data_IF_405903029875
#
_entry.id   IF_405903029875
#
_cell.length_a   1.000
_cell.length_b   1.000
_cell.length_c   1.000
_cell.angle_alpha   90.00
_cell.angle_beta   90.00
_cell.angle_gamma   90.00
#
_symmetry.space_group_name_H-M   'P 1'
#
loop_
_entity.id
_entity.type
_entity.pdbx_description
1 polymer ?
#
# COMPACT_ATOMS: atom_id res chain seq x y z
N UNK A 1 -46.68 2.06 11.68
CA UNK A 1 -46.31 2.46 11.15
C UNK A 1 -45.12 1.82 11.73
N UNK A 2 -45.08 0.06 12.18
CA UNK A 2 -44.11 -0.66 13.16
C UNK A 2 -43.46 -1.72 13.15
N UNK A 3 -43.81 -2.02 11.89
CA UNK A 3 -43.37 -3.41 11.09
C UNK A 3 -41.98 -4.21 10.72
N UNK A 4 -41.64 -2.39 10.44
CA UNK A 4 -39.97 -2.77 9.81
C UNK A 4 -38.58 -3.14 10.47
N UNK A 5 -39.10 -2.85 11.75
CA UNK A 5 -37.38 -2.60 12.47
C UNK A 5 -37.31 -4.28 12.87
N UNK A 6 -38.56 -5.16 12.85
CA UNK A 6 -38.38 -6.58 13.64
C UNK A 6 -38.27 -7.30 12.76
N UNK A 7 -37.29 -7.45 11.49
CA UNK A 7 -36.71 -7.92 10.70
C UNK A 7 -35.45 -8.18 10.98
N UNK A 8 -34.46 -7.38 11.23
CA UNK A 8 -33.08 -7.12 11.24
C UNK A 8 -32.71 -8.15 12.77
N UNK A 9 -33.97 -8.31 13.81
CA UNK A 9 -33.58 -9.09 14.71
C UNK A 9 -33.55 -10.34 14.92
N UNK A 10 -33.72 -11.22 13.56
CA UNK A 10 -34.16 -12.55 13.61
C UNK A 10 -33.24 -13.24 13.32
N UNK A 11 -31.97 -12.84 12.98
CA UNK A 11 -30.73 -13.04 12.68
C UNK A 11 -29.41 -12.82 13.18
N UNK A 12 -28.98 -12.91 14.30
CA UNK A 12 -27.86 -11.85 15.09
C UNK A 12 -26.75 -12.22 14.17
N UNK A 13 -26.23 -13.33 14.30
CA UNK A 13 -25.55 -13.86 13.08
C UNK A 13 -25.19 -12.97 11.96
N UNK A 14 -26.13 -13.00 11.14
CA UNK A 14 -26.47 -11.85 9.23
C UNK A 14 -25.87 -11.14 10.00
N UNK A 15 -26.76 -9.77 11.03
CA UNK A 15 -26.28 -8.71 11.20
C UNK A 15 -24.62 -8.78 11.95
N UNK A 16 -24.55 -9.68 12.68
CA UNK A 16 -23.36 -9.44 12.88
C UNK A 16 -22.11 -9.59 11.96
N UNK A 17 -22.29 -10.86 10.86
CA UNK A 17 -21.55 -10.80 9.65
C UNK A 17 -21.66 -9.01 8.59
N UNK A 18 -23.01 -8.90 8.71
CA UNK A 18 -22.61 -7.26 7.96
C UNK A 18 -22.29 -6.32 8.36
N UNK A 19 -22.21 -6.39 9.81
CA UNK A 19 -21.29 -5.32 10.67
C UNK A 19 -20.02 -5.28 10.10
N UNK A 20 -19.22 -6.69 10.46
CA UNK A 20 -17.93 -6.91 10.16
C UNK A 20 -17.48 -6.95 9.31
N UNK A 21 -18.05 -7.21 8.14
CA UNK A 21 -17.90 -6.95 6.45
C UNK A 21 -17.57 -5.40 6.42
N UNK A 22 -18.93 -4.68 6.38
CA UNK A 22 -18.54 -3.14 6.95
C UNK A 22 -17.48 -2.42 8.07
N UNK A 23 -16.98 -2.78 8.75
CA UNK A 23 -15.69 -2.66 9.36
C UNK A 23 -14.69 -3.08 8.03
N UNK A 24 -14.86 -4.26 8.11
CA UNK A 24 -13.40 -4.52 7.26
C UNK A 24 -13.49 -3.56 6.02
N UNK A 25 -14.38 -3.24 5.54
CA UNK A 25 -14.52 -2.51 4.30
C UNK A 25 -13.92 -1.02 4.67
N UNK A 26 -14.39 -0.91 5.79
CA UNK A 26 -14.09 0.68 6.34
C UNK A 26 -12.85 0.91 6.13
N UNK A 27 -11.82 0.20 6.83
CA UNK A 27 -10.62 -0.13 7.53
C UNK A 27 -9.91 -0.12 5.86
N UNK A 28 -10.41 -0.75 5.01
CA UNK A 28 -9.48 -1.81 3.61
C UNK A 28 -8.32 -0.50 2.90
N UNK A 29 -7.22 -1.40 3.41
CA UNK A 29 -6.48 -0.59 2.81
C UNK A 29 -6.30 -0.38 1.21
N UNK A 30 -6.06 0.71 0.86
CA UNK A 30 -5.55 0.61 -1.01
C UNK A 30 -4.41 0.32 -1.97
N UNK A 31 -4.00 0.01 -0.89
CA UNK A 31 -1.93 -0.17 -1.25
C UNK A 31 -2.07 -2.27 -1.53
N UNK A 32 -3.68 -2.76 -1.60
CA UNK A 32 -4.04 -3.94 -2.57
C UNK A 32 -3.82 -3.86 -3.81
N UNK A 33 -4.28 -2.50 -4.68
CA UNK A 33 -4.33 -2.51 -5.91
C UNK A 33 -3.09 -1.82 -6.38
N UNK A 34 -2.10 -2.65 -7.17
CA UNK A 34 -1.31 -2.04 -7.65
C UNK A 34 -1.22 -2.28 -9.13
N UNK A 35 -1.37 -1.81 -10.27
CA UNK A 35 -1.57 -1.73 -11.57
C UNK A 35 -1.28 -0.59 -12.59
N UNK A 36 -1.26 -0.98 -13.60
CA UNK A 36 -0.39 0.44 -14.61
C UNK A 36 -1.35 1.48 -14.34
N UNK A 37 -2.68 1.56 -14.15
CA UNK A 37 -3.61 2.49 -13.86
C UNK A 37 -3.04 3.72 -12.85
N UNK A 38 -2.64 3.20 -11.92
CA UNK A 38 -2.19 3.92 -10.79
C UNK A 38 -0.52 4.23 -10.77
N UNK A 39 0.16 3.84 -11.51
CA UNK A 39 1.45 4.14 -11.58
C UNK A 39 2.01 5.51 -11.86
N UNK A 40 2.49 5.79 -11.18
CA UNK A 40 3.07 7.22 -11.22
C UNK A 40 4.50 7.35 -11.36
N UNK A 41 5.45 6.69 -10.90
CA UNK A 41 6.91 6.33 -11.64
C UNK A 41 7.60 5.30 -11.22
N UNK A 42 8.86 4.79 -11.83
CA UNK A 42 9.19 3.74 -11.91
C UNK A 42 10.31 4.18 -11.77
N UNK A 43 11.84 4.33 -10.64
CA UNK A 43 13.44 3.71 -10.82
C UNK A 43 13.55 2.52 -10.82
N UNK A 44 14.25 2.41 -11.71
CA UNK A 44 15.30 0.97 -12.01
C UNK A 44 17.01 1.23 -11.35
N UNK A 45 17.11 0.01 -10.69
CA UNK A 45 18.64 0.21 -10.65
C UNK A 45 19.76 0.14 -11.53
N UNK A 46 20.65 0.50 -11.51
CA UNK A 46 21.86 0.75 -12.27
C UNK A 46 21.67 -0.48 -13.12
N UNK A 47 22.07 -1.52 -12.20
CA UNK A 47 22.08 -3.16 -12.83
C UNK A 47 20.88 -3.62 -13.93
N UNK A 48 20.05 -2.80 -13.43
CA UNK A 48 18.57 -3.47 -13.52
C UNK A 48 17.69 -4.86 -12.96
N UNK A 49 18.40 -5.35 -11.72
CA UNK A 49 18.65 -6.43 -11.16
C UNK A 49 16.55 -5.92 -9.94
N UNK A 50 16.32 -4.68 -9.50
CA UNK A 50 15.66 -4.21 -8.94
C UNK A 50 15.01 -3.06 -9.72
N UNK A 51 13.38 -2.91 -9.72
CA UNK A 51 13.12 -1.63 -10.24
C UNK A 51 11.82 -1.41 -8.75
N UNK A 52 12.05 0.12 -8.42
CA UNK A 52 11.27 0.43 -7.30
C UNK A 52 9.71 0.83 -8.09
N UNK A 53 8.81 0.96 -7.97
CA UNK A 53 7.45 1.22 -8.70
C UNK A 53 6.66 2.18 -7.75
N UNK A 54 6.09 3.10 -7.66
CA UNK A 54 5.34 3.98 -6.68
C UNK A 54 4.39 4.30 -7.39
N UNK A 55 3.51 3.87 -6.71
CA UNK A 55 2.28 3.79 -7.37
C UNK A 55 1.00 4.82 -6.36
N UNK A 56 -0.20 5.07 -6.89
CA UNK A 56 -1.13 6.31 -5.79
C UNK A 56 -2.22 5.57 -5.46
N UNK A 57 -2.41 5.80 -3.80
CA UNK A 57 -3.60 4.87 -3.20
C UNK A 57 -4.73 5.32 -3.93
N UNK A 58 -5.51 4.49 -3.98
CA UNK A 58 -7.01 4.73 -4.82
C UNK A 58 -7.54 4.80 -2.97
N UNK A 59 -8.73 6.32 -3.27
CA UNK A 59 -9.99 6.03 -2.46
C UNK A 59 -10.85 5.16 -2.18
N UNK A 60 -10.39 3.54 -2.07
CA UNK A 60 -11.91 2.96 -2.24
C UNK A 60 -12.57 2.15 -0.96
N UNK A 61 -11.80 2.97 0.45
CA UNK A 61 -12.26 3.15 1.69
C UNK A 61 -12.39 4.26 2.22
N UNK A 62 -13.29 4.46 2.94
CA UNK A 62 -13.05 5.71 3.88
C UNK A 62 -11.82 5.47 4.76
N UNK A 63 -11.31 5.40 5.57
CA UNK A 63 -10.16 5.07 5.62
C UNK A 63 -8.74 5.15 4.94
N UNK A 64 -9.17 4.88 3.83
CA UNK A 64 -8.13 5.04 2.48
C UNK A 64 -8.48 6.45 2.17
N UNK A 65 -9.41 6.71 1.98
CA UNK A 65 -10.22 7.98 1.35
C UNK A 65 -9.88 9.33 2.22
N UNK A 66 -9.35 8.93 3.57
CA UNK A 66 -9.34 10.31 4.69
C UNK A 66 -7.75 10.37 4.32
N UNK A 67 -7.12 8.96 4.13
CA UNK A 67 -5.60 9.50 4.37
C UNK A 67 -5.05 9.83 2.78
N UNK A 68 -6.14 10.17 1.77
CA UNK A 68 -6.36 10.53 0.75
C UNK A 68 -5.84 12.15 0.66
N UNK A 69 -6.91 12.71 1.03
CA UNK A 69 -7.06 13.57 1.73
C UNK A 69 -5.82 14.09 2.98
N UNK A 70 -5.62 13.58 3.58
CA UNK A 70 -4.45 13.62 4.85
C UNK A 70 -3.02 14.19 3.61
N UNK A 71 -2.85 13.77 2.38
CA UNK A 71 -1.71 14.31 1.45
C UNK A 71 -0.58 12.60 1.80
N UNK A 72 -1.10 11.71 2.11
CA UNK A 72 -0.90 10.49 2.07
C UNK A 72 -1.25 9.41 0.96
N UNK A 73 -0.89 9.55 -0.19
CA UNK A 73 -1.15 9.29 -1.53
C UNK A 73 -0.71 8.18 -2.08
N UNK A 74 0.56 7.72 -1.50
CA UNK A 74 1.57 7.17 -2.72
C UNK A 74 1.53 5.72 -1.66
N UNK A 75 2.57 4.70 -2.41
CA UNK A 75 2.72 3.41 -1.36
C UNK A 75 3.98 3.35 -2.77
N UNK A 76 4.91 2.49 -2.19
CA UNK A 76 6.25 1.92 -3.16
C UNK A 76 6.21 -0.02 -2.96
N UNK A 77 5.96 -0.55 -4.02
CA UNK A 77 5.95 -1.55 -4.79
C UNK A 77 8.11 -1.69 -4.94
N UNK A 78 8.58 -2.88 -4.34
CA UNK A 78 9.97 -3.44 -5.15
C UNK A 78 9.61 -4.61 -5.65
N UNK A 79 10.23 -4.58 -7.29
CA UNK A 79 9.79 -5.69 -8.09
C UNK A 79 11.49 -6.10 -8.28
N UNK A 80 11.55 -7.76 -8.38
CA UNK A 80 12.70 -8.16 -9.25
C UNK A 80 13.16 -7.94 -10.93
N UNK A 81 14.35 -8.19 -11.17
CA UNK A 81 14.31 -8.21 -12.91
C UNK A 81 13.59 -8.98 -13.32
N UNK A 82 12.60 -9.92 -12.85
CA UNK A 82 11.76 -10.81 -13.89
C UNK A 82 9.62 -10.19 -13.45
N UNK A 83 10.14 -8.68 -12.94
CA UNK A 83 8.80 -8.01 -12.56
C UNK A 83 7.67 -8.78 -11.36
N UNK A 84 8.49 -9.66 -11.12
CA UNK A 84 7.80 -10.07 -9.40
C UNK A 84 8.10 -9.09 -8.73
N UNK A 85 7.03 -9.17 -7.37
CA UNK A 85 6.96 -8.37 -6.71
C UNK A 85 7.69 -9.18 -5.48
N UNK A 86 8.66 -8.56 -4.90
CA UNK A 86 9.36 -8.81 -3.78
C UNK A 86 9.10 -8.20 -2.25
N UNK A 87 8.99 -7.24 -2.25
CA UNK A 87 8.28 -6.33 -1.23
C UNK A 87 7.22 -5.04 -1.83
N UNK A 88 6.34 -4.61 -0.52
CA UNK A 88 5.51 -4.01 -0.63
C UNK A 88 5.55 -2.94 0.62
N UNK A 89 5.35 -1.98 0.87
CA UNK A 89 5.48 -0.67 1.64
C UNK A 89 3.71 -0.89 2.48
N UNK A 90 4.21 -1.11 3.98
CA UNK A 90 2.67 -0.78 4.50
C UNK A 90 1.75 0.07 4.41
N UNK A 91 0.32 -0.34 4.47
CA UNK A 91 -0.39 0.67 4.22
C UNK A 91 -0.57 1.85 5.17
N UNK A 92 0.03 1.68 6.37
CA UNK A 92 0.67 2.41 6.94
C UNK A 92 1.54 3.86 7.33
N UNK A 93 2.73 2.36 6.04
CA UNK A 93 3.75 3.91 6.18
C UNK A 93 3.02 5.29 5.09
N UNK A 94 3.52 6.43 5.76
CA UNK A 94 3.17 7.37 4.73
C UNK A 94 4.02 8.40 3.90
N UNK A 95 3.73 8.48 3.35
CA UNK A 95 4.68 8.29 1.62
C UNK A 95 3.52 9.88 0.52
N UNK A 96 4.07 10.86 0.62
CA UNK A 96 3.85 12.40 0.39
C UNK A 96 4.49 12.12 -0.90
N UNK A 97 3.85 13.16 -1.40
CA UNK A 97 4.76 13.44 -3.32
C UNK A 97 6.30 14.15 -3.10
N UNK A 98 6.05 14.96 -2.23
CA UNK A 98 8.06 15.62 -1.60
C UNK A 98 8.76 14.17 -1.37
N UNK A 99 8.39 13.50 -0.30
CA UNK A 99 9.12 12.73 0.34
C UNK A 99 9.93 11.46 -1.18
N UNK A 100 9.21 11.52 -2.42
CA UNK A 100 9.69 10.11 -3.02
C UNK A 100 10.70 10.97 -4.08
N UNK A 101 11.08 12.11 -3.48
CA UNK A 101 11.96 13.00 -5.05
C UNK A 101 13.33 12.80 -4.33
N UNK A 102 13.39 12.35 -3.01
CA UNK A 102 14.62 11.72 -2.38
C UNK A 102 15.47 10.95 -2.44
N UNK A 103 14.93 10.06 -3.70
CA UNK A 103 15.65 8.74 -4.69
C UNK A 103 15.51 7.73 -3.77
N UNK A 104 15.91 6.71 -4.31
CA UNK A 104 15.72 4.88 -3.48
C UNK A 104 17.43 4.96 -3.62
N UNK A 105 18.04 4.04 -2.58
CA UNK A 105 18.94 3.22 -2.52
C UNK A 105 18.22 1.49 -2.58
N UNK A 106 19.16 1.12 -3.54
CA UNK A 106 19.20 -0.30 -4.18
C UNK A 106 19.53 -1.01 -3.11
N UNK A 107 19.54 -2.14 -3.20
CA UNK A 107 20.60 -3.69 -2.71
C UNK A 107 21.36 -3.39 -4.10
N UNK A 108 22.73 -4.11 -3.62
CA UNK A 108 24.05 -3.74 -4.23
C UNK A 108 24.47 -5.32 -3.64
N UNK A 109 25.75 -6.07 -4.32
CA UNK A 109 26.84 -7.30 -3.92
C UNK A 109 26.85 -6.40 -2.67
N UNK A 110 27.20 -5.71 -2.06
CA UNK A 110 27.49 -5.45 -0.75
C UNK A 110 26.54 -5.45 0.32
N UNK A 111 25.59 -4.89 0.01
CA UNK A 111 24.46 -4.50 0.70
C UNK A 111 23.16 -4.76 0.18
N UNK A 112 22.27 -5.59 1.46
CA UNK A 112 21.10 -6.15 0.72
C UNK A 112 19.96 -5.40 1.33
N UNK A 113 20.17 -3.60 1.73
CA UNK A 113 19.33 -2.92 1.45
C UNK A 113 18.68 -2.55 0.80
N UNK A 114 17.06 -2.31 0.88
CA UNK A 114 16.84 -1.43 0.11
C UNK A 114 16.49 -0.32 0.96
N UNK A 115 16.40 1.44 0.63
CA UNK A 115 16.16 2.33 1.12
C UNK A 115 15.33 3.01 0.35
N UNK A 116 13.99 3.46 1.40
CA UNK A 116 13.14 3.98 0.51
C UNK A 116 12.28 5.55 1.58
N UNK A 117 12.06 6.58 0.89
CA UNK A 117 11.52 7.19 1.56
C UNK A 117 10.07 7.32 1.87
N UNK A 118 10.04 8.00 3.24
CA UNK A 118 8.93 8.36 3.36
C UNK A 118 8.63 9.48 4.04
N UNK A 119 7.57 10.40 4.82
CA UNK A 119 7.14 11.35 5.63
C UNK A 119 7.90 11.91 7.00
N UNK A 120 8.84 10.75 7.13
CA UNK A 120 9.26 10.55 8.60
C UNK A 120 10.91 10.16 8.03
N UNK A 121 11.36 10.36 6.92
CA UNK A 121 12.73 10.12 6.67
C UNK A 121 12.93 9.23 5.71
N UNK A 122 14.09 8.38 5.77
CA UNK A 122 14.23 6.85 5.17
C UNK A 122 14.02 5.81 5.94
N UNK A 123 13.43 5.31 5.62
CA UNK A 123 13.40 3.49 5.87
C UNK A 123 14.12 2.57 5.03
N UNK A 124 14.48 1.43 5.82
CA UNK A 124 15.39 0.22 5.17
C UNK A 124 14.80 -0.97 5.65
N UNK A 125 14.89 -1.93 4.40
CA UNK A 125 14.13 -3.05 4.38
C UNK A 125 15.99 -4.10 3.89
N UNK A 126 15.86 -5.30 4.86
CA UNK A 126 16.99 -5.98 3.88
C UNK A 126 16.31 -7.13 3.35
N UNK A 127 16.36 -7.24 1.96
CA UNK A 127 15.99 -8.34 0.95
C UNK A 127 16.98 -9.44 1.05
N UNK A 128 16.18 -10.34 1.57
CA UNK A 128 17.02 -12.00 1.45
C UNK A 128 17.73 -11.88 -0.35
N UNK A 129 18.73 -11.85 -0.35
CA UNK A 129 19.44 -11.95 -1.95
C UNK A 129 18.45 -13.39 -2.47
N UNK A 130 17.59 -13.76 -3.23
CA UNK A 130 17.36 -14.64 -4.29
C UNK A 130 18.45 -15.28 -4.67
N UNK A 131 18.91 -16.10 -4.44
CA UNK A 131 20.06 -16.86 -4.66
C UNK A 131 19.62 -17.75 -6.03
#
# INVERSE_FOLDING_TARGET
MKTQCKFFFKKPLLVFLLITIFIIWMLFPSTFFSGNWNKEFEVKDENGQYTAVVYRKLPISPYAMFKFVMGDKYFIVLYDSKNKSIWKSSPFTSISYEAFFASFGFPTPNTDAFIYPTDYGYESIHINKLE
#
